data_IF_336282584504
#
_entry.id   IF_336282584504
#
_cell.length_a   1.000
_cell.length_b   1.000
_cell.length_c   1.000
_cell.angle_alpha   90.00
_cell.angle_beta   90.00
_cell.angle_gamma   90.00
#
_symmetry.space_group_name_H-M   'P 1'
#
loop_
_entity.id
_entity.type
_entity.pdbx_description
1 polymer ?
#
# COMPACT_ATOMS: atom_id res chain seq x y z
N UNK A 1 -3.53 -21.41 45.88
CA UNK A 1 -4.46 -20.08 45.68
C UNK A 1 -3.95 -19.57 44.38
N UNK A 2 -4.16 -19.87 43.22
CA UNK A 2 -3.77 -19.28 41.86
C UNK A 2 -3.20 -17.60 41.98
N UNK A 3 -2.41 -16.97 41.39
CA UNK A 3 -1.47 -15.64 41.25
C UNK A 3 -2.39 -15.01 40.36
N UNK A 4 -2.64 -13.79 39.60
CA UNK A 4 -3.18 -12.90 38.67
C UNK A 4 -2.17 -11.63 39.01
N UNK A 5 -1.87 -11.09 38.02
CA UNK A 5 -1.33 -9.70 38.03
C UNK A 5 -2.77 -9.04 37.19
N UNK A 6 -3.21 -7.70 37.59
CA UNK A 6 -4.09 -6.65 37.24
C UNK A 6 -3.45 -5.46 37.24
N UNK A 7 -3.76 -5.13 35.61
CA UNK A 7 -2.26 -3.89 35.14
C UNK A 7 -3.59 -3.12 34.23
N UNK A 8 -3.91 -1.89 35.48
CA UNK A 8 -4.76 -0.90 34.61
C UNK A 8 -4.65 0.66 35.06
N UNK A 9 -4.54 1.50 34.62
CA UNK A 9 -4.72 2.74 34.87
C UNK A 9 -5.50 3.47 35.55
N UNK A 10 -6.88 3.21 35.12
CA UNK A 10 -8.34 3.45 35.68
C UNK A 10 -8.27 2.95 37.20
N UNK A 11 -7.96 3.39 38.28
CA UNK A 11 -8.14 2.89 39.39
C UNK A 11 -9.53 2.21 39.79
N UNK A 12 -10.57 2.97 39.06
CA UNK A 12 -11.48 3.05 39.76
C UNK A 12 -11.66 0.94 39.29
N UNK A 13 -11.38 1.15 37.49
CA UNK A 13 -11.88 -0.09 36.82
C UNK A 13 -10.68 -1.14 37.83
N UNK A 14 -9.71 -1.02 37.83
CA UNK A 14 -8.61 -2.17 38.65
C UNK A 14 -9.35 -2.42 39.55
N UNK A 15 -9.89 -1.46 40.44
CA UNK A 15 -10.41 -1.76 41.66
C UNK A 15 -11.91 -3.19 41.78
N UNK A 16 -12.59 -2.79 40.93
CA UNK A 16 -13.34 -3.65 40.54
C UNK A 16 -13.38 -4.84 40.10
N UNK A 17 -12.07 -4.81 39.36
CA UNK A 17 -12.06 -5.97 38.99
C UNK A 17 -11.10 -6.81 40.20
N UNK A 18 -10.69 -6.11 40.85
CA UNK A 18 -9.92 -6.86 41.87
C UNK A 18 -11.03 -7.06 42.70
N UNK A 19 -12.16 -7.00 43.11
CA UNK A 19 -12.59 -7.51 43.33
C UNK A 19 -13.33 -8.55 43.37
N UNK A 20 -13.61 -8.81 42.08
CA UNK A 20 -14.24 -10.03 41.17
C UNK A 20 -13.28 -11.20 41.11
N UNK A 21 -12.04 -11.11 41.37
CA UNK A 21 -10.90 -11.90 41.21
C UNK A 21 -10.50 -12.64 42.58
N UNK A 22 -10.31 -11.65 43.45
CA UNK A 22 -10.65 -11.93 44.90
C UNK A 22 -12.00 -12.98 45.36
N UNK A 23 -12.81 -12.24 45.26
CA UNK A 23 -14.15 -13.55 44.87
C UNK A 23 -14.08 -14.62 44.95
N UNK A 24 -13.67 -14.23 43.28
CA UNK A 24 -13.33 -16.03 42.93
C UNK A 24 -12.25 -16.59 43.38
N UNK A 25 -11.33 -16.27 44.50
CA UNK A 25 -9.89 -16.98 44.88
C UNK A 25 -8.84 -16.39 44.01
N UNK A 26 -8.27 -16.14 43.73
CA UNK A 26 -7.73 -15.63 42.81
C UNK A 26 -6.58 -14.68 43.94
N UNK A 27 -5.48 -14.74 44.27
CA UNK A 27 -4.35 -13.68 44.64
C UNK A 27 -3.92 -12.78 44.04
N UNK A 28 -4.90 -11.27 43.95
CA UNK A 28 -4.56 -10.48 43.00
C UNK A 28 -3.58 -9.02 43.00
N UNK A 29 -2.22 -8.97 42.30
CA UNK A 29 -1.17 -8.21 42.55
C UNK A 29 -1.42 -7.03 41.50
N UNK A 30 -1.91 -6.11 41.78
CA UNK A 30 -2.62 -4.85 40.97
C UNK A 30 -0.75 -4.06 40.53
N UNK A 31 -1.08 -3.60 39.25
CA UNK A 31 -0.46 -2.60 38.92
C UNK A 31 -0.92 -1.52 38.49
N UNK A 32 -0.59 0.04 38.25
CA UNK A 32 -0.97 1.14 37.70
C UNK A 32 -0.77 1.46 36.70
N UNK A 33 0.43 0.61 36.24
CA UNK A 33 0.77 0.65 34.45
C UNK A 33 1.48 -0.40 34.49
N UNK A 34 2.28 -0.54 32.99
CA UNK A 34 2.90 -1.40 31.98
C UNK A 34 4.07 -1.94 33.03
N UNK A 35 5.30 -1.04 33.50
CA UNK A 35 6.29 -1.50 33.80
C UNK A 35 6.17 -2.11 34.90
N UNK A 36 5.49 -1.73 36.18
CA UNK A 36 4.99 -2.40 37.51
C UNK A 36 4.93 -3.44 37.35
N UNK A 37 3.87 -3.47 36.39
CA UNK A 37 2.63 -5.00 35.87
C UNK A 37 4.21 -5.73 35.43
N UNK A 38 4.78 -5.40 34.49
CA UNK A 38 5.88 -6.67 33.67
C UNK A 38 6.90 -6.69 34.86
N UNK A 39 7.14 -6.00 35.71
CA UNK A 39 8.15 -6.57 36.92
C UNK A 39 7.08 -7.56 38.17
N UNK A 40 5.98 -7.25 38.05
CA UNK A 40 5.19 -8.04 38.78
C UNK A 40 5.27 -9.36 38.30
N UNK A 41 4.97 -9.73 36.95
CA UNK A 41 4.39 -10.71 36.28
C UNK A 41 5.57 -11.83 35.97
N UNK A 42 6.69 -10.84 35.80
CA UNK A 42 8.53 -11.71 36.17
C UNK A 42 8.77 -12.37 37.87
N UNK A 43 8.58 -11.41 37.98
CA UNK A 43 8.89 -11.66 39.69
C UNK A 43 7.67 -12.56 40.58
N UNK A 44 6.95 -12.95 40.42
CA UNK A 44 5.63 -13.62 40.91
C UNK A 44 5.30 -14.86 40.00
N UNK A 45 5.80 -14.90 38.35
CA UNK A 45 5.01 -16.35 37.36
C UNK A 45 3.98 -16.55 37.60
N UNK A 46 2.72 -15.37 37.68
CA UNK A 46 1.46 -15.83 37.70
C UNK A 46 0.79 -16.51 36.98
N UNK A 47 -0.65 -17.06 37.06
CA UNK A 47 -1.36 -17.78 36.11
C UNK A 47 -2.14 -17.53 35.06
N UNK A 48 -2.14 -16.07 35.41
CA UNK A 48 -2.72 -14.79 34.31
C UNK A 48 -1.80 -13.56 34.77
N UNK A 49 -2.15 -12.32 33.54
CA UNK A 49 -2.14 -11.32 33.50
C UNK A 49 -3.33 -10.91 32.67
N UNK A 50 -3.65 -9.86 33.36
CA UNK A 50 -4.99 -8.75 33.16
C UNK A 50 -4.60 -7.57 32.64
N UNK A 51 -4.50 -6.85 31.68
CA UNK A 51 -3.81 -5.95 31.10
C UNK A 51 -4.60 -4.67 30.38
N UNK A 52 -4.74 -3.41 30.75
CA UNK A 52 -5.54 -2.43 29.78
C UNK A 52 -4.67 -2.36 28.71
N UNK A 53 -5.48 -2.32 27.15
CA UNK A 53 -4.45 -1.72 26.20
C UNK A 53 -3.66 -0.63 26.06
N UNK A 54 -4.35 0.13 26.83
CA UNK A 54 -4.08 2.06 26.60
C UNK A 54 -3.88 2.78 27.64
N UNK A 55 -2.41 2.58 28.09
CA UNK A 55 -2.07 3.01 29.67
C UNK A 55 -0.46 4.04 28.89
N UNK A 56 -0.04 4.84 29.56
CA UNK A 56 0.73 6.15 29.41
C UNK A 56 2.33 4.69 29.70
N UNK A 57 3.07 5.50 29.30
CA UNK A 57 4.47 5.35 29.09
C UNK A 57 4.40 3.56 28.55
N UNK A 58 3.56 2.50 29.54
CA UNK A 58 3.89 1.51 28.54
C UNK A 58 2.55 0.54 28.47
N UNK A 59 2.19 0.49 27.02
CA UNK A 59 0.54 0.21 26.71
C UNK A 59 0.83 -1.72 26.63
N UNK A 60 -0.19 -2.29 26.54
CA UNK A 60 -0.85 -3.37 26.72
C UNK A 60 -0.14 -4.46 26.02
N UNK A 61 0.06 -3.98 24.49
CA UNK A 61 0.65 -4.51 23.80
C UNK A 61 1.95 -4.74 24.06
N UNK A 62 2.87 -4.11 24.35
CA UNK A 62 4.35 -4.04 25.17
C UNK A 62 4.36 -4.54 26.14
N UNK A 63 3.68 -4.90 26.95
CA UNK A 63 3.34 -5.42 28.35
C UNK A 63 3.41 -6.83 28.04
N UNK A 64 2.89 -6.99 26.98
CA UNK A 64 2.63 -8.66 26.34
C UNK A 64 3.69 -9.31 25.58
N UNK A 65 4.35 -8.32 24.93
CA UNK A 65 5.70 -8.71 24.13
C UNK A 65 7.03 -9.07 25.36
N UNK A 66 7.11 -8.03 26.83
CA UNK A 66 7.79 -8.00 27.37
C UNK A 66 7.79 -9.20 28.04
N UNK A 67 6.52 -9.39 28.44
CA UNK A 67 6.25 -10.80 29.48
C UNK A 67 6.86 -12.47 28.49
N UNK A 68 6.33 -12.11 27.02
CA UNK A 68 6.74 -13.50 26.04
C UNK A 68 8.37 -13.57 25.62
N UNK A 69 8.84 -12.52 25.71
CA UNK A 69 10.50 -12.27 25.41
C UNK A 69 11.04 -12.42 26.73
N UNK A 70 10.89 -11.54 27.58
CA UNK A 70 11.97 -11.75 28.83
C UNK A 70 11.38 -12.89 29.71
N UNK A 71 10.57 -13.36 30.11
CA UNK A 71 9.66 -14.12 30.49
C UNK A 71 9.73 -15.66 29.94
N UNK A 72 10.57 -15.95 29.09
CA UNK A 72 11.12 -17.29 28.04
C UNK A 72 11.28 -18.24 29.07
N UNK A 73 12.06 -18.08 29.80
CA UNK A 73 12.38 -18.95 31.03
C UNK A 73 11.40 -18.85 32.34
N UNK A 74 10.19 -18.47 32.43
CA UNK A 74 9.40 -18.65 33.38
C UNK A 74 8.01 -19.27 32.54
N UNK A 75 7.39 -19.96 33.79
CA UNK A 75 6.14 -20.89 33.46
C UNK A 75 5.17 -19.37 32.70
N UNK A 76 4.60 -19.54 31.28
CA UNK A 76 3.88 -18.40 30.36
C UNK A 76 2.75 -18.17 30.98
N UNK A 77 1.87 -17.22 31.91
CA UNK A 77 1.03 -16.51 32.20
C UNK A 77 0.03 -16.41 31.00
N UNK A 78 -1.45 -16.88 31.46
CA UNK A 78 -2.75 -16.56 30.54
C UNK A 78 -2.52 -15.05 30.09
N UNK A 79 -2.69 -14.23 29.24
CA UNK A 79 -2.62 -12.70 28.53
C UNK A 79 -3.71 -12.31 28.41
N UNK A 80 -4.58 -11.90 29.00
CA UNK A 80 -6.13 -10.85 29.10
C UNK A 80 -5.60 -9.46 29.05
N UNK A 81 -5.43 -8.89 27.43
CA UNK A 81 -5.87 -8.09 27.06
C UNK A 81 -7.20 -6.95 27.62
N UNK A 82 -7.46 -5.69 27.92
CA UNK A 82 -8.67 -5.38 28.46
C UNK A 82 -8.76 -3.71 27.59
N UNK A 83 -9.76 -3.11 26.53
CA UNK A 83 -9.94 -2.28 26.21
C UNK A 83 -10.95 -1.40 26.10
N UNK A 84 -10.65 -0.47 25.62
CA UNK A 84 -12.54 0.22 25.70
C UNK A 84 -12.97 0.52 24.17
N UNK A 85 -11.84 0.17 22.89
CA UNK A 85 -12.25 -0.26 21.68
C UNK A 85 -12.79 -1.67 21.81
N UNK A 86 -13.44 -1.51 20.38
CA UNK A 86 -14.01 -2.83 19.80
C UNK A 86 -12.92 -2.80 18.52
N UNK A 87 -11.77 -2.47 17.90
CA UNK A 87 -11.45 -2.50 16.76
C UNK A 87 -10.85 -3.41 16.61
N UNK A 88 -10.94 -4.75 15.32
CA UNK A 88 -10.52 -5.95 14.87
C UNK A 88 -9.21 -5.93 15.03
N UNK A 89 -8.32 -4.91 14.58
CA UNK A 89 -7.01 -4.36 14.83
C UNK A 89 -6.21 -4.21 15.82
N UNK A 90 -7.06 -4.12 16.67
CA UNK A 90 -6.38 -3.98 18.32
C UNK A 90 -6.87 -5.56 19.14
N UNK A 91 -7.30 -5.81 18.70
CA UNK A 91 -7.33 -7.33 18.69
C UNK A 91 -7.06 -8.51 17.97
N UNK A 92 -6.41 -8.22 16.97
CA UNK A 92 -5.79 -8.58 16.41
C UNK A 92 -3.46 -8.32 16.70
N UNK A 93 -3.59 -7.22 16.89
CA UNK A 93 -2.02 -6.73 17.22
C UNK A 93 -2.21 -7.42 18.39
N UNK A 94 -2.77 -6.93 19.98
CA UNK A 94 -2.55 -8.09 20.56
C UNK A 94 -2.42 -9.48 20.57
N UNK A 95 -3.22 -10.25 19.83
CA UNK A 95 -2.87 -11.25 19.47
C UNK A 95 -1.56 -12.13 19.19
N UNK A 96 -1.11 -11.03 18.07
CA UNK A 96 0.26 -11.58 17.45
C UNK A 96 1.86 -10.94 18.23
N UNK A 97 1.11 -10.17 19.37
CA UNK A 97 2.56 -9.85 20.63
C UNK A 97 2.06 -10.56 21.34
N UNK A 98 1.50 -11.36 21.76
CA UNK A 98 0.74 -12.94 22.53
C UNK A 98 0.11 -12.59 23.46
N UNK A 99 -0.84 -12.46 23.24
CA UNK A 99 -2.04 -11.93 24.19
C UNK A 99 -3.00 -13.45 23.67
N UNK A 100 -3.46 -13.62 25.03
CA UNK A 100 -4.09 -15.50 24.53
C UNK A 100 -5.55 -14.90 24.26
N UNK A 101 -6.08 -13.42 24.67
CA UNK A 101 -7.87 -13.27 24.87
C UNK A 101 -7.32 -11.56 24.61
N UNK A 102 -8.74 -10.91 24.36
CA UNK A 102 -8.88 -9.54 24.48
C UNK A 102 -10.57 -9.55 24.66
N UNK A 103 -10.66 -8.18 25.68
CA UNK A 103 -11.93 -8.37 26.44
C UNK A 103 -12.25 -6.57 25.93
N UNK A 104 -13.31 -6.08 25.82
CA UNK A 104 -13.84 -4.95 25.33
C UNK A 104 -14.60 -4.21 26.62
N UNK A 105 -14.27 -3.33 27.03
CA UNK A 105 -14.91 -2.78 28.34
C UNK A 105 -16.05 -1.88 27.93
N UNK A 106 -17.03 -2.06 28.84
CA UNK A 106 -17.45 -2.57 29.84
C UNK A 106 -17.71 -3.93 29.72
N UNK A 107 -17.11 -4.99 30.46
CA UNK A 107 -17.66 -6.58 31.06
C UNK A 107 -17.79 -7.18 32.45
N UNK A 108 -18.62 -7.76 32.23
CA UNK A 108 -18.90 -8.55 33.98
C UNK A 108 -18.00 -9.34 34.14
N UNK A 109 -17.58 -8.96 35.30
CA UNK A 109 -16.91 -10.46 36.37
C UNK A 109 -16.90 -11.86 35.70
N UNK A 110 -18.36 -12.31 36.26
CA UNK A 110 -18.55 -13.57 35.38
C UNK A 110 -18.09 -13.49 34.24
N UNK A 111 -17.90 -12.74 33.34
CA UNK A 111 -17.28 -13.16 31.76
C UNK A 111 -15.73 -12.95 31.93
N UNK A 112 -15.09 -12.16 32.87
CA UNK A 112 -13.36 -12.27 32.79
C UNK A 112 -13.42 -13.60 34.05
N UNK A 113 -14.10 -14.07 34.89
CA UNK A 113 -13.83 -15.29 35.34
C UNK A 113 -14.37 -16.40 34.45
N UNK A 114 -14.92 -16.60 33.68
CA UNK A 114 -15.19 -17.73 32.65
C UNK A 114 -14.14 -17.81 31.69
N UNK A 115 -13.57 -16.33 31.24
CA UNK A 115 -12.55 -16.30 30.45
C UNK A 115 -11.47 -17.51 30.59
N UNK A 116 -11.09 -16.57 32.50
CA UNK A 116 -9.85 -17.40 33.05
C UNK A 116 -9.73 -18.73 32.97
N UNK A 117 -10.59 -19.19 33.92
CA UNK A 117 -11.30 -20.65 33.89
C UNK A 117 -11.22 -21.48 32.64
N UNK A 118 -11.54 -21.04 31.16
CA UNK A 118 -11.47 -21.85 30.33
C UNK A 118 -10.10 -22.64 30.45
N UNK A 119 -10.09 -23.90 30.51
CA UNK A 119 -8.96 -24.88 29.95
C UNK A 119 -8.43 -24.38 28.14
N UNK A 120 -7.20 -24.24 28.44
CA UNK A 120 -6.33 -23.88 26.72
C UNK A 120 -7.31 -24.87 26.44
N UNK A 121 -8.33 -24.76 24.86
CA UNK A 121 -8.18 -25.54 24.01
C UNK A 121 -7.47 -25.10 22.97
N UNK A 122 -6.25 -25.54 22.46
CA UNK A 122 -5.18 -25.52 21.14
C UNK A 122 -6.42 -24.82 20.20
N UNK A 123 -6.07 -23.80 19.92
CA UNK A 123 -6.56 -22.96 18.89
C UNK A 123 -7.43 -23.47 17.40
N UNK A 124 -8.99 -23.14 17.63
CA UNK A 124 -9.25 -23.67 16.66
C UNK A 124 -8.87 -22.78 15.67
N UNK A 125 -8.20 -23.41 14.71
CA UNK A 125 -7.97 -22.20 13.32
C UNK A 125 -8.94 -21.65 12.66
N UNK A 126 -9.77 -20.44 12.12
CA UNK A 126 -10.43 -19.91 11.81
C UNK A 126 -9.81 -20.25 10.37
N UNK A 127 -10.86 -21.80 10.00
CA UNK A 127 -11.26 -21.47 8.68
C UNK A 127 -11.88 -20.47 7.78
N UNK A 128 -11.13 -19.97 6.84
CA UNK A 128 -11.66 -18.85 6.17
C UNK A 128 -13.20 -19.43 5.61
N UNK A 129 -13.74 -18.38 5.47
CA UNK A 129 -15.84 -18.74 5.63
C UNK A 129 -15.62 -18.92 3.80
N UNK A 130 -16.21 -20.16 3.32
CA UNK A 130 -16.21 -20.23 2.05
C UNK A 130 -16.68 -18.88 0.88
N UNK A 131 -15.68 -18.91 -0.04
CA UNK A 131 -16.17 -17.69 -0.57
C UNK A 131 -17.16 -18.27 -1.49
N UNK A 132 -18.63 -17.63 -1.55
CA UNK A 132 -19.79 -17.86 -1.95
C UNK A 132 -19.10 -17.74 -3.62
N UNK A 133 -20.21 -18.69 -4.59
CA UNK A 133 -19.51 -19.21 -5.84
C UNK A 133 -19.62 -18.07 -6.80
N UNK A 134 -18.26 -17.65 -7.35
CA UNK A 134 -18.17 -16.64 -8.28
C UNK A 134 -19.08 -16.62 -9.18
N UNK A 135 -20.62 -15.23 -9.20
CA UNK A 135 -20.67 -14.20 -10.65
C UNK A 135 -19.45 -14.36 -11.68
N UNK A 136 -19.92 -14.78 -12.56
CA UNK A 136 -19.30 -14.27 -13.32
C UNK A 136 -19.13 -13.06 -13.85
N UNK A 137 -17.69 -12.23 -13.98
CA UNK A 137 -17.42 -11.02 -14.01
C UNK A 137 -17.90 -10.56 -15.01
N UNK A 138 -18.46 -8.81 -14.78
CA UNK A 138 -19.05 -8.23 -15.76
C UNK A 138 -17.72 -8.00 -16.96
N UNK A 139 -18.04 -8.25 -18.13
CA UNK A 139 -17.49 -8.24 -19.14
C UNK A 139 -17.35 -6.66 -19.55
N UNK A 140 -16.70 -6.30 -19.97
CA UNK A 140 -16.35 -5.18 -20.91
C UNK A 140 -17.04 -5.06 -22.27
N UNK A 141 -18.15 -5.04 -22.54
CA UNK A 141 -18.55 -4.87 -23.99
C UNK A 141 -17.39 -4.48 -25.18
N UNK A 142 -17.53 -6.07 -26.01
CA UNK A 142 -16.38 -5.82 -26.88
C UNK A 142 -15.82 -4.55 -27.72
N UNK A 143 -17.67 -4.16 -27.91
CA UNK A 143 -17.54 -2.91 -29.15
C UNK A 143 -17.69 -1.32 -27.92
N UNK A 144 -17.18 -1.29 -27.56
CA UNK A 144 -16.74 0.19 -26.55
C UNK A 144 -15.86 0.67 -27.07
N UNK A 145 -15.72 2.01 -27.94
CA UNK A 145 -14.20 1.92 -28.23
C UNK A 145 -13.45 2.50 -26.80
N UNK A 146 -12.27 2.03 -27.21
CA UNK A 146 -10.95 2.21 -26.50
C UNK A 146 -11.01 3.44 -25.24
N UNK A 147 -10.84 3.82 -23.89
CA UNK A 147 -10.78 4.98 -23.49
C UNK A 147 -9.93 5.06 -22.99
N UNK A 148 -9.09 6.00 -22.60
CA UNK A 148 -8.46 6.91 -21.70
C UNK A 148 -8.55 7.64 -20.47
N UNK A 149 -8.53 7.31 -19.29
CA UNK A 149 -9.46 8.27 -18.07
C UNK A 149 -8.02 8.41 -17.21
N UNK A 150 -7.26 9.85 -17.09
CA UNK A 150 -6.79 10.77 -15.98
C UNK A 150 -7.58 10.29 -14.32
N UNK A 151 -7.09 9.75 -13.44
CA UNK A 151 -7.54 10.25 -12.07
C UNK A 151 -7.02 10.65 -11.05
N UNK A 152 -5.52 10.48 -11.52
CA UNK A 152 -4.61 11.74 -11.07
C UNK A 152 -3.09 11.79 -11.67
N UNK A 153 -2.76 12.83 -11.82
CA UNK A 153 -1.72 13.58 -12.63
C UNK A 153 -0.30 14.11 -12.10
N UNK A 154 -0.72 13.83 -10.64
CA UNK A 154 0.22 14.65 -9.98
C UNK A 154 1.73 13.75 -9.59
N UNK A 155 2.90 14.16 -9.38
CA UNK A 155 3.97 13.54 -9.25
C UNK A 155 4.14 13.49 -7.17
N UNK A 156 4.78 12.97 -6.46
CA UNK A 156 5.53 13.02 -4.90
C UNK A 156 4.19 12.99 -4.18
N UNK A 157 3.42 13.99 -4.46
CA UNK A 157 2.01 13.76 -3.07
C UNK A 157 0.61 14.51 -3.59
N UNK A 158 -0.09 14.29 -3.38
CA UNK A 158 -1.47 14.67 -3.44
C UNK A 158 -1.91 16.10 -2.99
N UNK A 159 -2.02 17.17 -3.88
CA UNK A 159 -1.60 18.48 -3.86
C UNK A 159 -3.35 19.24 -4.11
N UNK A 160 -4.17 18.16 -3.46
CA UNK A 160 -5.53 19.11 -3.48
C UNK A 160 -5.82 20.78 -3.13
N UNK A 161 -6.42 21.45 -4.27
CA UNK A 161 -6.65 22.86 -3.52
C UNK A 161 -7.18 23.52 -4.62
N UNK A 162 -7.81 24.80 -4.41
CA UNK A 162 -8.10 25.63 -5.41
C UNK A 162 -7.24 26.68 -6.55
N UNK A 163 -6.41 25.83 -6.38
CA UNK A 163 -4.94 26.20 -7.23
C UNK A 163 -4.67 25.06 -8.17
N UNK A 164 -5.52 23.60 -8.04
CA UNK A 164 -5.06 22.56 -8.93
C UNK A 164 -6.75 21.79 -9.42
N UNK A 165 -7.46 22.71 -9.86
CA UNK A 165 -8.75 22.48 -10.16
C UNK A 165 -8.94 21.78 -10.81
N UNK A 166 -8.14 22.45 -11.98
CA UNK A 166 -8.29 21.97 -13.77
C UNK A 166 -7.52 20.73 -13.80
N UNK A 167 -6.61 20.45 -13.39
CA UNK A 167 -5.76 19.61 -13.63
C UNK A 167 -5.76 18.22 -12.92
N UNK A 168 -6.23 18.55 -11.74
CA UNK A 168 -6.34 17.79 -10.60
C UNK A 168 -5.05 17.61 -9.59
N UNK A 169 -5.04 17.60 -7.82
CA UNK A 169 -4.52 17.08 -7.19
C UNK A 169 -3.93 15.74 -6.86
N UNK A 170 -4.55 15.08 -7.37
CA UNK A 170 -4.20 13.09 -7.16
C UNK A 170 -3.12 12.85 -8.17
N UNK A 171 -2.34 11.92 -7.23
CA UNK A 171 -1.27 11.15 -7.54
C UNK A 171 -1.78 10.61 -8.57
N UNK A 172 -0.44 10.09 -9.68
CA UNK A 172 -0.45 9.06 -10.83
C UNK A 172 -1.48 7.89 -10.30
N UNK A 173 -2.60 8.01 -11.54
CA UNK A 173 -3.57 6.76 -11.84
C UNK A 173 -4.21 6.97 -13.12
N UNK A 174 -3.97 6.20 -13.59
CA UNK A 174 -4.86 6.42 -15.12
C UNK A 174 -5.86 4.99 -15.48
N UNK A 175 -6.62 5.19 -15.82
CA UNK A 175 -7.84 4.09 -16.18
C UNK A 175 -7.16 4.07 -17.70
N UNK A 176 -7.74 2.72 -18.38
CA UNK A 176 -7.45 2.04 -19.78
C UNK A 176 -8.44 1.12 -20.16
N UNK A 177 -9.24 1.43 -20.58
CA UNK A 177 -10.44 0.27 -21.18
C UNK A 177 -10.46 0.37 -22.44
N UNK A 178 -9.83 -1.05 -22.93
CA UNK A 178 -9.63 -1.56 -23.98
C UNK A 178 -9.88 -3.18 -24.54
N UNK A 179 -10.65 -3.55 -25.42
CA UNK A 179 -10.40 -4.95 -25.68
C UNK A 179 -11.04 -6.00 -24.83
N UNK A 180 -11.76 -5.52 -24.17
CA UNK A 180 -12.70 -5.95 -22.62
C UNK A 180 -12.07 -5.88 -21.55
N UNK A 181 -10.93 -5.29 -21.36
CA UNK A 181 -10.22 -5.04 -20.26
C UNK A 181 -10.41 -3.61 -19.47
N UNK A 182 -9.97 -3.36 -18.38
CA UNK A 182 -10.07 -2.13 -17.45
C UNK A 182 -8.36 -2.52 -16.83
N UNK A 183 -7.69 -1.96 -17.55
CA UNK A 183 -6.39 -2.01 -16.74
C UNK A 183 -5.83 -0.43 -16.21
N UNK A 184 -5.45 -0.78 -15.01
CA UNK A 184 -4.88 0.22 -14.55
C UNK A 184 -3.36 0.52 -13.92
N UNK A 185 -3.34 2.23 -14.81
CA UNK A 185 -1.79 2.05 -14.66
C UNK A 185 -1.28 3.00 -13.33
N UNK A 186 -0.74 2.64 -12.00
CA UNK A 186 -0.22 2.75 -10.85
C UNK A 186 -1.47 3.01 -9.99
N UNK A 187 -1.82 2.70 -8.58
CA UNK A 187 -2.38 3.16 -7.74
C UNK A 187 -2.03 4.14 -6.76
N UNK A 188 -2.11 5.16 -7.32
CA UNK A 188 -1.43 6.56 -6.67
C UNK A 188 -2.86 7.09 -6.15
N UNK A 189 -2.94 7.91 -4.95
CA UNK A 189 -4.23 8.83 -4.47
C UNK A 189 -5.39 8.60 -5.46
N UNK A 190 -5.36 9.29 -7.07
CA UNK A 190 -6.07 9.26 -7.83
C UNK A 190 -7.30 7.92 -7.51
N UNK A 191 -6.40 6.47 -7.75
CA UNK A 191 -7.20 4.81 -7.56
C UNK A 191 -8.23 4.96 -6.69
N UNK A 192 -8.61 5.85 -5.69
CA UNK A 192 -9.71 6.00 -4.62
C UNK A 192 -11.00 6.52 -5.45
N UNK A 193 -10.84 7.47 -6.44
CA UNK A 193 -11.41 8.18 -6.92
C UNK A 193 -12.01 7.18 -8.60
N UNK A 194 -11.39 6.71 -8.52
CA UNK A 194 -11.39 5.48 -9.56
C UNK A 194 -12.55 4.58 -8.98
N UNK A 195 -11.91 4.01 -8.04
CA UNK A 195 -12.78 2.72 -6.93
C UNK A 195 -14.02 3.28 -6.86
N UNK A 196 -14.49 4.55 -6.22
CA UNK A 196 -15.97 4.29 -6.60
C UNK A 196 -16.27 5.12 -7.71
N UNK A 197 -15.64 5.22 -8.50
CA UNK A 197 -16.55 5.55 -9.39
C UNK A 197 -17.17 3.82 -10.28
N UNK A 198 -15.66 3.06 -10.31
CA UNK A 198 -16.04 1.58 -10.77
C UNK A 198 -17.43 0.70 -9.62
N UNK A 199 -17.30 1.12 -8.36
CA UNK A 199 -18.57 0.75 -7.60
C UNK A 199 -19.67 1.28 -8.05
N UNK A 200 -20.04 1.95 -8.84
CA UNK A 200 -21.24 3.45 -8.81
C UNK A 200 -21.61 2.51 -10.07
N UNK A 201 -20.62 2.27 -11.07
CA UNK A 201 -20.89 1.95 -12.39
C UNK A 201 -21.58 0.50 -12.67
N UNK A 202 -20.96 -0.26 -11.85
CA UNK A 202 -20.94 -2.11 -11.76
C UNK A 202 -21.90 -2.54 -10.83
N UNK A 203 -22.17 -1.58 -9.61
CA UNK A 203 -22.55 -1.72 -8.50
C UNK A 203 -22.74 -3.21 -7.81
N UNK A 204 -23.16 -4.84 -7.84
CA UNK A 204 -23.54 -5.63 -7.39
C UNK A 204 -22.52 -6.39 -8.26
N UNK A 205 -22.58 -5.94 -9.76
CA UNK A 205 -21.72 -6.69 -10.41
C UNK A 205 -20.62 -6.89 -10.28
N UNK A 206 -19.33 -8.36 -10.08
CA UNK A 206 -18.46 -8.18 -10.09
C UNK A 206 -17.27 -8.07 -10.87
N UNK A 207 -16.41 -7.34 -10.87
CA UNK A 207 -15.00 -6.54 -11.61
C UNK A 207 -14.04 -7.45 -12.39
N UNK A 208 -13.72 -7.65 -13.34
CA UNK A 208 -11.98 -8.30 -13.18
C UNK A 208 -10.98 -6.81 -13.48
N UNK A 209 -9.88 -6.77 -12.92
CA UNK A 209 -9.45 -5.62 -13.05
C UNK A 209 -7.65 -6.27 -13.21
N UNK A 210 -7.15 -5.46 -13.98
CA UNK A 210 -5.70 -5.55 -13.94
C UNK A 210 -4.62 -4.23 -13.69
N UNK A 211 -3.66 -3.93 -12.49
CA UNK A 211 -3.02 -2.79 -12.22
C UNK A 211 -2.03 -3.34 -12.31
N UNK A 212 -1.18 -2.24 -13.44
CA UNK A 212 0.65 -2.59 -13.39
C UNK A 212 0.76 -1.50 -12.76
N UNK A 213 1.93 -1.38 -11.94
CA UNK A 213 2.38 -0.65 -11.19
C UNK A 213 3.77 -0.34 -11.75
N UNK A 214 4.56 0.62 -11.85
CA UNK A 214 5.61 0.91 -12.83
C UNK A 214 6.72 0.84 -11.89
N UNK A 215 6.96 1.47 -10.48
CA UNK A 215 7.53 1.05 -9.55
C UNK A 215 6.73 1.48 -8.37
N UNK A 216 7.61 1.92 -6.67
CA UNK A 216 6.72 1.74 -5.40
C UNK A 216 7.07 2.78 -4.68
N UNK A 217 7.38 4.37 -5.20
CA UNK A 217 7.47 4.78 -4.61
C UNK A 217 5.54 5.52 -3.97
N UNK A 218 5.36 6.43 -3.10
CA UNK A 218 4.71 6.15 -2.08
C UNK A 218 3.62 6.87 -3.06
N UNK A 219 3.56 7.73 -4.32
CA UNK A 219 2.86 8.24 -5.06
C UNK A 219 2.14 7.70 -5.61
N UNK A 220 2.56 6.25 -6.65
CA UNK A 220 2.11 5.11 -6.98
C UNK A 220 1.60 3.84 -6.15
N UNK A 221 1.79 4.36 -5.34
CA UNK A 221 0.73 3.17 -4.58
C UNK A 221 -0.22 3.41 -3.60
N UNK A 222 0.00 4.83 -2.42
CA UNK A 222 -0.64 5.46 -1.73
C UNK A 222 -2.13 5.18 -1.45
N UNK A 223 -2.37 5.02 -2.59
CA UNK A 223 -4.01 5.13 -2.81
C UNK A 223 -4.73 3.58 -2.53
N UNK A 224 -3.85 2.51 -3.03
CA UNK A 224 -4.00 1.06 -2.55
C UNK A 224 -5.24 0.96 -1.85
N UNK A 225 -4.84 1.01 -0.47
CA UNK A 225 -5.55 1.04 0.51
C UNK A 225 -6.79 1.47 0.40
N UNK A 226 -7.21 2.83 -0.03
CA UNK A 226 -8.23 3.20 -0.45
C UNK A 226 -9.37 3.01 -1.38
N UNK A 227 -9.12 1.47 -1.84
CA UNK A 227 -9.16 1.31 -3.53
C UNK A 227 -9.92 0.03 -3.39
N UNK A 228 -11.90 0.99 -3.22
CA UNK A 228 -12.82 -0.18 -2.46
C UNK A 228 -13.39 -1.05 -3.50
N UNK A 229 -13.15 -1.55 -4.81
CA UNK A 229 -12.76 -2.74 -5.52
C UNK A 229 -12.15 -3.77 -5.01
N UNK A 230 -10.82 -3.68 -4.47
CA UNK A 230 -10.15 -4.64 -3.58
C UNK A 230 -10.61 -5.51 -2.69
N UNK A 231 -11.61 -4.88 -1.92
CA UNK A 231 -12.53 -5.07 -0.62
C UNK A 231 -13.46 -6.45 -1.19
N UNK A 232 -14.43 -6.29 -2.10
CA UNK A 232 -15.24 -7.02 -2.54
C UNK A 232 -14.50 -8.23 -3.02
N UNK A 233 -15.24 -9.20 -2.04
CA UNK A 233 -14.88 -11.01 -2.75
C UNK A 233 -15.17 -11.24 -4.51
N UNK A 234 -16.19 -10.28 -4.66
CA UNK A 234 -16.79 -11.13 -5.97
C UNK A 234 -15.78 -10.77 -6.86
N UNK A 235 -15.20 -9.60 -6.98
CA UNK A 235 -13.93 -8.84 -7.68
C UNK A 235 -13.02 -10.09 -7.98
N UNK A 236 -12.25 -9.77 -9.46
CA UNK A 236 -11.32 -10.08 -9.17
C UNK A 236 -9.91 -8.80 -10.04
N UNK A 237 -8.60 -8.92 -8.85
CA UNK A 237 -7.78 -7.84 -9.48
C UNK A 237 -6.21 -8.90 -9.19
N UNK A 238 -5.68 -8.14 -10.56
CA UNK A 238 -4.72 -9.27 -10.46
C UNK A 238 -3.37 -7.21 -10.46
N UNK A 239 -2.95 -8.06 -9.97
CA UNK A 239 -1.44 -6.81 -9.58
C UNK A 239 -0.05 -7.05 -10.32
N UNK A 240 0.37 -6.51 -11.07
CA UNK A 240 1.19 -6.76 -12.05
C UNK A 240 2.57 -5.74 -12.12
N UNK A 241 3.54 -6.14 -11.46
CA UNK A 241 5.01 -5.35 -11.80
C UNK A 241 6.42 -5.73 -11.31
N UNK A 242 7.26 -5.31 -11.30
CA UNK A 242 8.63 -5.56 -11.18
C UNK A 242 8.87 -5.97 -10.16
N UNK A 243 9.95 -6.82 -9.49
CA UNK A 243 10.65 -6.85 -8.83
C UNK A 243 11.67 -6.18 -8.54
N UNK A 244 11.71 -4.64 -6.85
CA UNK A 244 12.43 -3.62 -7.00
C UNK A 244 13.70 -4.14 -5.99
N UNK A 245 13.32 -2.87 -5.05
CA UNK A 245 14.82 -3.76 -4.06
C UNK A 245 13.65 -3.95 -2.91
N UNK A 246 14.50 -5.36 -1.90
CA UNK A 246 13.50 -5.68 -0.76
C UNK A 246 13.05 -6.86 -0.98
N UNK A 247 11.90 -7.28 -0.47
CA UNK A 247 11.17 -8.86 -0.05
C UNK A 247 10.20 -9.03 -1.24
N UNK A 248 10.16 -8.29 -2.75
CA UNK A 248 9.37 -8.24 -3.59
C UNK A 248 8.17 -7.12 -3.61
N UNK A 249 7.04 -7.24 -4.65
CA UNK A 249 6.36 -6.38 -4.39
C UNK A 249 4.74 -6.55 -3.33
N UNK A 250 4.80 -8.11 -3.60
CA UNK A 250 3.54 -8.59 -2.71
C UNK A 250 3.97 -8.08 -1.39
N UNK A 251 5.03 -7.90 -0.78
CA UNK A 251 5.72 -7.61 1.00
C UNK A 251 5.29 -6.42 0.90
N UNK A 252 6.38 -5.09 0.18
CA UNK A 252 5.77 -4.45 -0.54
C UNK A 252 4.29 -3.49 -0.53
N UNK A 253 3.34 -4.22 -1.04
CA UNK A 253 1.71 -3.64 -0.76
C UNK A 253 1.01 -4.07 0.87
N UNK A 254 1.95 -5.11 1.26
CA UNK A 254 1.40 -5.63 2.62
C UNK A 254 1.64 -4.57 3.68
N UNK A 255 3.27 -4.25 3.74
CA UNK A 255 3.51 -3.19 4.79
C UNK A 255 2.98 -2.02 4.75
N UNK A 256 2.63 -1.22 3.57
CA UNK A 256 1.45 -0.16 3.40
C UNK A 256 -0.09 -0.50 4.08
N UNK A 257 -0.26 -1.72 3.92
CA UNK A 257 -1.46 -2.02 5.12
C UNK A 257 -1.41 -2.76 6.31
N UNK A 258 -0.12 -3.04 6.77
CA UNK A 258 0.13 -3.51 8.06
C UNK A 258 -0.63 -2.34 9.20
N UNK A 259 -0.75 -3.03 10.49
CA UNK A 259 -0.81 -2.05 11.44
C UNK A 259 0.74 -1.64 12.19
N UNK A 260 0.52 -0.29 12.47
CA UNK A 260 -0.03 0.59 13.32
C UNK A 260 -0.55 1.56 11.96
N UNK A 261 -0.04 1.72 10.72
CA UNK A 261 0.03 2.35 9.31
C UNK A 261 -1.70 2.66 8.83
N UNK A 262 -2.06 0.87 8.62
CA UNK A 262 -3.33 0.58 8.16
C UNK A 262 -3.89 -0.45 8.83
N UNK A 263 -5.32 0.14 9.33
CA UNK A 263 -6.53 -1.32 9.79
C UNK A 263 -6.48 -2.32 9.61
N UNK A 264 -6.26 -2.79 7.94
CA UNK A 264 -6.46 -3.75 7.64
C UNK A 264 -5.39 -4.69 6.32
N UNK A 265 -4.55 -5.44 7.01
CA UNK A 265 -3.83 -6.30 6.20
C UNK A 265 -4.26 -6.87 5.11
N UNK A 266 -3.37 -6.43 4.18
CA UNK A 266 -3.78 -7.41 3.04
C UNK A 266 -4.52 -8.62 3.01
N UNK A 267 -3.79 -9.10 4.09
CA UNK A 267 -3.69 -10.93 4.02
C UNK A 267 -5.36 -11.13 4.57
N UNK A 268 -5.99 -9.89 5.06
CA UNK A 268 -7.58 -9.93 5.44
C UNK A 268 -8.42 -9.40 3.95
N UNK A 269 -7.27 -9.09 3.31
CA UNK A 269 -8.55 -8.53 1.62
C UNK A 269 -8.80 -10.09 1.29
N UNK A 270 -10.09 -9.79 0.37
CA UNK A 270 -10.46 -11.19 -0.04
C UNK A 270 -9.13 -11.92 -0.94
N UNK A 271 -9.37 -13.39 -0.84
CA UNK A 271 -8.33 -13.79 -1.67
C UNK A 271 -8.34 -14.27 -3.22
N UNK A 272 -9.12 -13.10 -3.69
CA UNK A 272 -9.17 -12.74 -5.18
C UNK A 272 -8.11 -11.53 -5.64
N UNK A 273 -7.00 -11.28 -5.06
CA UNK A 273 -5.92 -10.29 -5.22
C UNK A 273 -4.82 -11.36 -5.73
N UNK A 274 -4.69 -10.86 -6.98
CA UNK A 274 -3.52 -12.01 -6.99
C UNK A 274 -2.22 -11.00 -7.35
N UNK A 275 -1.32 -11.04 -7.17
CA UNK A 275 0.26 -10.40 -7.40
C UNK A 275 1.02 -10.75 -7.92
N UNK A 276 1.42 -10.69 -9.19
CA UNK A 276 2.74 -11.34 -9.60
C UNK A 276 3.82 -10.36 -9.94
N UNK A 277 5.41 -10.92 -9.68
CA UNK A 277 6.11 -9.94 -10.45
C UNK A 277 6.52 -10.14 -11.69
N UNK A 278 6.40 -9.56 -12.88
CA UNK A 278 6.97 -10.04 -14.35
C UNK A 278 8.49 -10.19 -14.10
N UNK A 279 8.99 -10.74 -14.91
CA UNK A 279 10.19 -11.37 -15.61
C UNK A 279 10.52 -11.12 -16.97
N UNK A 280 9.28 -10.98 -17.73
CA UNK A 280 9.44 -10.74 -19.24
C UNK A 280 9.25 -9.41 -19.56
N UNK A 281 9.50 -8.77 -20.60
CA UNK A 281 9.00 -7.60 -20.45
C UNK A 281 8.39 -7.70 -22.09
N UNK A 282 7.53 -9.50 -22.54
CA UNK A 282 6.56 -8.97 -23.08
C UNK A 282 5.28 -10.00 -22.42
N UNK A 283 3.80 -9.48 -22.56
CA UNK A 283 2.80 -10.01 -21.54
C UNK A 283 1.62 -9.68 -22.39
N UNK A 284 0.62 -10.40 -21.56
CA UNK A 284 -1.15 -10.21 -22.03
C UNK A 284 -1.40 -9.93 -20.83
N UNK A 285 -2.26 -9.00 -21.20
CA UNK A 285 -3.75 -8.18 -20.49
C UNK A 285 -4.63 -8.87 -21.49
N UNK A 286 -5.67 -10.42 -21.09
CA UNK A 286 -6.40 -10.57 -21.78
C UNK A 286 -6.49 -10.40 -23.37
N UNK A 287 -6.83 -9.64 -23.99
CA UNK A 287 -6.42 -9.56 -25.59
C UNK A 287 -5.35 -8.85 -25.84
N UNK A 288 -5.10 -7.84 -24.71
CA UNK A 288 -4.40 -6.23 -24.57
C UNK A 288 -3.04 -7.06 -24.78
N UNK A 289 -2.02 -6.80 -25.74
CA UNK A 289 -0.92 -7.06 -25.56
C UNK A 289 -0.06 -5.87 -25.00
N UNK A 290 1.12 -5.71 -23.80
CA UNK A 290 2.05 -5.00 -23.28
C UNK A 290 3.46 -5.43 -23.53
N UNK A 291 4.21 -4.95 -23.67
CA UNK A 291 5.77 -4.52 -23.92
C UNK A 291 6.30 -3.53 -22.22
N UNK A 292 6.71 -3.78 -21.77
CA UNK A 292 7.48 -2.94 -21.09
C UNK A 292 9.14 -2.54 -21.24
N UNK A 293 9.39 -1.68 -20.67
CA UNK A 293 10.59 -1.22 -20.36
C UNK A 293 11.27 -0.76 -19.36
N UNK A 294 12.99 -1.11 -18.77
CA UNK A 294 13.25 -0.01 -17.62
C UNK A 294 13.55 1.37 -18.45
N UNK A 295 12.98 2.72 -17.11
CA UNK A 295 13.02 3.77 -17.46
C UNK A 295 14.85 4.53 -16.42
N UNK A 296 14.82 5.57 -16.96
CA UNK A 296 15.96 6.23 -15.86
C UNK A 296 15.15 6.91 -14.58
N UNK A 297 15.00 6.12 -13.25
CA UNK A 297 14.67 6.96 -11.99
C UNK A 297 14.99 5.63 -10.82
N UNK A 298 15.61 6.46 -10.00
CA UNK A 298 15.80 6.04 -8.75
C UNK A 298 15.17 4.44 -8.15
N UNK A 299 15.77 3.42 -8.40
CA UNK A 299 15.48 2.41 -8.12
C UNK A 299 15.08 1.37 -9.60
N UNK A 300 13.91 0.62 -9.65
CA UNK A 300 13.57 -0.45 -10.59
C UNK A 300 12.35 0.71 -10.70
N UNK A 301 12.17 1.05 -12.19
CA UNK A 301 10.92 1.95 -12.61
C UNK A 301 11.14 1.00 -13.98
N UNK A 302 9.67 0.68 -14.38
CA UNK A 302 9.15 0.43 -15.70
C UNK A 302 8.35 1.11 -16.18
N UNK A 303 8.19 1.82 -17.90
CA UNK A 303 7.36 1.93 -18.77
C UNK A 303 6.65 0.81 -18.98
N UNK A 304 5.20 1.24 -19.51
CA UNK A 304 4.49 0.07 -20.13
C UNK A 304 4.16 0.79 -21.58
N UNK A 305 3.98 -0.09 -22.52
CA UNK A 305 3.24 0.15 -24.12
C UNK A 305 1.68 -0.78 -24.31
N UNK A 306 0.99 -0.52 -24.19
CA UNK A 306 -0.38 -1.27 -24.52
C UNK A 306 -0.50 -0.91 -25.57
N UNK A 307 -0.94 -2.03 -26.30
CA UNK A 307 -1.12 -2.21 -27.92
C UNK A 307 -3.02 -3.07 -27.76
N UNK A 308 -3.81 -1.70 -28.42
CA UNK A 308 -4.80 -2.59 -28.36
C UNK A 308 -5.01 -2.34 -29.87
N UNK A 309 -6.32 -2.60 -29.81
CA UNK A 309 -7.17 -2.64 -32.01
C UNK A 309 -7.59 -1.51 -32.08
N UNK A 310 -7.27 -0.43 -31.50
CA UNK A 310 -6.96 0.81 -31.72
C UNK A 310 -6.49 1.65 -32.05
N UNK A 311 -5.00 1.49 -31.31
CA UNK A 311 -3.64 1.91 -31.57
C UNK A 311 -2.94 1.68 -30.09
N UNK A 312 -1.87 2.26 -30.20
CA UNK A 312 -0.96 1.97 -28.71
C UNK A 312 -0.86 3.16 -27.96
N UNK A 313 -0.91 2.75 -26.67
CA UNK A 313 -0.70 3.89 -25.37
C UNK A 313 0.51 3.42 -24.54
N UNK A 314 1.48 4.28 -24.83
CA UNK A 314 2.79 4.42 -23.67
C UNK A 314 2.14 5.27 -22.12
N UNK A 315 2.90 4.45 -21.58
CA UNK A 315 3.41 5.34 -19.83
C UNK A 315 4.45 5.09 -19.63
N UNK A 316 4.77 6.19 -19.06
CA UNK A 316 6.60 6.31 -18.69
C UNK A 316 6.43 7.54 -17.38
N UNK A 317 5.74 7.64 -16.37
CA UNK A 317 5.65 8.35 -15.58
C UNK A 317 6.41 9.31 -14.68
N UNK A 318 7.85 8.42 -14.48
CA UNK A 318 9.02 8.84 -13.86
C UNK A 318 10.13 8.45 -14.64
N UNK A 319 10.56 9.59 -15.41
CA UNK A 319 11.43 9.26 -16.37
C UNK A 319 12.43 10.67 -16.58
N UNK A 320 13.92 10.49 -16.65
CA UNK A 320 15.30 11.49 -16.05
C UNK A 320 16.05 11.07 -17.71
N UNK A 321 16.05 12.07 -18.90
CA UNK A 321 16.92 11.36 -19.90
C UNK A 321 18.23 11.14 -19.54
N UNK A 322 18.54 10.01 -20.35
CA UNK A 322 20.03 9.72 -19.86
C UNK A 322 20.99 11.12 -20.01
N UNK A 323 21.12 11.38 -21.18
CA UNK A 323 22.05 12.08 -22.00
C UNK A 323 21.95 13.84 -20.95
N UNK A 324 20.74 14.09 -20.90
CA UNK A 324 20.79 15.28 -20.14
C UNK A 324 21.02 15.18 -18.81
N UNK A 325 21.40 13.76 -17.90
CA UNK A 325 21.26 13.77 -16.84
C UNK A 325 23.10 13.93 -16.82
N UNK A 326 23.68 12.97 -17.63
CA UNK A 326 24.99 12.37 -17.77
C UNK A 326 26.02 14.04 -18.12
N UNK A 327 25.00 15.14 -19.04
CA UNK A 327 26.10 16.41 -19.53
C UNK A 327 25.54 17.25 -18.63
N UNK A 328 25.33 16.92 -17.48
CA UNK A 328 25.13 18.35 -16.53
C UNK A 328 26.36 18.21 -16.07
N UNK A 329 26.76 19.08 -15.21
CA UNK A 329 27.93 19.50 -14.64
C UNK A 329 27.57 18.93 -13.08
N UNK A 330 26.41 19.39 -12.93
CA UNK A 330 26.37 18.46 -11.31
C UNK A 330 26.04 16.83 -11.01
N UNK A 331 25.88 16.41 -12.56
CA UNK A 331 25.50 14.34 -12.58
C UNK A 331 26.54 13.85 -12.04
N UNK A 332 26.61 12.58 -12.11
CA UNK A 332 27.44 11.13 -11.71
C UNK A 332 28.42 11.68 -12.50
N UNK A 333 29.46 11.77 -12.24
CA UNK A 333 31.24 11.59 -12.54
C UNK A 333 31.50 10.05 -12.98
N UNK A 334 32.10 9.97 -14.15
CA UNK A 334 32.58 8.87 -14.38
C UNK A 334 33.71 9.05 -14.74
N UNK A 335 34.69 8.17 -14.95
CA UNK A 335 36.10 7.80 -15.29
C UNK A 335 36.51 8.64 -16.91
N UNK A 336 35.48 7.88 -17.50
CA UNK A 336 35.63 8.03 -18.85
C UNK A 336 34.25 8.81 -19.49
N UNK A 337 34.57 10.05 -19.44
CA UNK A 337 33.52 11.07 -19.75
C UNK A 337 32.38 10.57 -21.26
N UNK A 338 33.50 10.64 -22.08
CA UNK A 338 33.34 10.33 -23.58
C UNK A 338 32.48 8.42 -23.78
N UNK A 339 32.46 7.68 -23.29
CA UNK A 339 31.75 6.49 -22.71
C UNK A 339 30.66 6.52 -22.04
N UNK A 340 30.85 7.64 -21.09
CA UNK A 340 29.29 7.62 -20.13
C UNK A 340 28.18 8.31 -21.00
N UNK A 341 28.42 9.16 -21.81
CA UNK A 341 27.72 9.85 -22.74
C UNK A 341 27.28 9.24 -24.00
N UNK A 342 28.11 8.07 -24.50
CA UNK A 342 27.64 7.10 -25.62
C UNK A 342 26.76 6.11 -25.14
N UNK A 343 27.28 6.05 -24.07
CA UNK A 343 26.26 4.84 -23.00
C UNK A 343 24.67 5.71 -22.93
N UNK A 344 24.86 6.85 -22.62
CA UNK A 344 23.60 7.72 -21.83
C UNK A 344 22.84 7.96 -23.49
N UNK A 345 23.57 7.95 -24.41
CA UNK A 345 22.98 8.14 -25.91
C UNK A 345 22.15 7.08 -26.52
N UNK A 346 22.71 5.62 -26.33
CA UNK A 346 22.43 4.53 -26.73
C UNK A 346 21.40 4.06 -25.48
N UNK A 347 21.30 4.62 -24.07
CA UNK A 347 19.70 4.15 -23.99
C UNK A 347 18.19 5.35 -23.71
N UNK A 348 18.73 6.44 -24.39
CA UNK A 348 17.99 7.24 -25.04
C UNK A 348 17.10 6.81 -26.34
N UNK A 349 17.82 6.34 -26.88
CA UNK A 349 17.76 5.61 -28.10
C UNK A 349 16.69 4.53 -28.34
N UNK A 350 17.56 3.67 -27.29
CA UNK A 350 16.12 2.17 -26.75
C UNK A 350 14.59 2.97 -26.60
N UNK A 351 14.50 3.91 -25.33
CA UNK A 351 13.58 4.59 -24.70
C UNK A 351 12.51 5.28 -26.89
N UNK A 352 13.42 6.05 -27.55
CA UNK A 352 12.73 6.11 -28.51
C UNK A 352 12.52 5.39 -29.54
N UNK A 353 12.76 4.28 -30.04
CA UNK A 353 12.91 3.13 -30.53
C UNK A 353 11.32 2.50 -29.52
N UNK A 354 11.20 2.77 -28.21
CA UNK A 354 10.04 1.88 -27.19
C UNK A 354 9.02 2.59 -28.17
N UNK A 355 8.88 3.77 -27.95
CA UNK A 355 8.09 4.61 -28.08
C UNK A 355 7.81 4.83 -29.59
N UNK A 356 8.74 4.66 -30.87
CA UNK A 356 8.32 5.07 -31.90
C UNK A 356 6.86 4.90 -32.37
N UNK A 357 6.15 6.10 -33.08
CA UNK A 357 5.01 5.76 -33.91
C UNK A 357 3.73 5.52 -32.58
N UNK A 358 4.19 5.41 -31.00
CA UNK A 358 2.78 5.43 -30.39
C UNK A 358 1.56 6.06 -30.87
N UNK A 359 0.48 6.12 -30.51
CA UNK A 359 -0.45 7.42 -30.70
C UNK A 359 -0.60 7.88 -29.61
N UNK A 360 -0.56 7.50 -28.50
CA UNK A 360 -0.65 8.35 -27.15
C UNK A 360 0.53 8.11 -26.30
N UNK A 361 1.25 9.07 -25.58
CA UNK A 361 2.32 8.62 -25.22
C UNK A 361 1.92 9.81 -23.33
N UNK A 362 2.18 9.07 -22.40
CA UNK A 362 1.62 9.45 -21.30
C UNK A 362 2.95 9.88 -20.42
N UNK A 363 3.99 10.52 -19.57
CA UNK A 363 4.92 10.85 -20.00
C UNK A 363 5.31 11.64 -18.53
N UNK A 364 6.44 11.92 -17.94
CA UNK A 364 6.42 12.69 -16.47
C UNK A 364 7.01 13.97 -17.33
N UNK A 365 6.93 15.01 -16.92
CA UNK A 365 6.83 16.25 -17.31
C UNK A 365 7.33 17.56 -15.91
N UNK A 366 7.93 16.69 -14.35
CA UNK A 366 7.21 17.05 -13.96
C UNK A 366 8.49 18.69 -13.38
N UNK A 367 9.49 19.16 -14.10
CA UNK A 367 9.73 20.41 -14.30
C UNK A 367 9.93 21.13 -15.72
N UNK A 368 10.28 22.60 -15.50
CA UNK A 368 10.70 23.41 -16.67
C UNK A 368 12.27 23.18 -16.82
N UNK A 369 12.96 23.66 -17.78
CA UNK A 369 14.32 23.57 -18.09
C UNK A 369 14.88 24.06 -17.10
N UNK A 370 14.43 24.83 -16.40
CA UNK A 370 15.00 25.83 -15.53
C UNK A 370 15.47 25.20 -14.08
N UNK A 371 13.85 24.90 -13.17
CA UNK A 371 13.75 23.79 -12.49
C UNK A 371 14.64 22.87 -12.52
N UNK A 372 15.07 22.07 -13.72
CA UNK A 372 15.31 20.55 -13.96
C UNK A 372 16.85 21.23 -13.29
N UNK A 373 17.57 22.16 -13.68
CA UNK A 373 18.80 22.56 -13.03
C UNK A 373 19.64 22.06 -11.77
N UNK A 374 18.38 22.66 -11.36
CA UNK A 374 18.53 22.12 -9.57
C UNK A 374 17.85 20.44 -8.76
N UNK A 375 16.90 19.99 -10.24
CA UNK A 375 17.10 18.36 -9.93
C UNK A 375 17.45 17.86 -10.72
N UNK A 376 18.61 17.60 -11.05
CA UNK A 376 19.62 16.98 -11.68
C UNK A 376 19.29 15.35 -11.17
N UNK A 377 19.33 14.02 -11.58
CA UNK A 377 19.66 13.14 -10.80
C UNK A 377 18.52 12.35 -9.52
N UNK A 378 17.08 13.49 -9.90
CA UNK A 378 15.81 13.04 -9.19
C UNK A 378 14.93 12.02 -9.73
N UNK A 379 15.44 11.99 -11.03
CA UNK A 379 15.07 10.80 -11.71
C UNK A 379 13.49 11.57 -12.63
N UNK A 380 12.84 12.59 -13.02
CA UNK A 380 12.66 13.19 -13.78
C UNK A 380 12.89 14.76 -14.65
N UNK A 381 12.41 14.22 -15.58
CA UNK A 381 12.74 15.27 -16.96
C UNK A 381 11.66 16.48 -17.15
N UNK A 382 12.29 17.16 -17.82
CA UNK A 382 11.64 18.90 -18.04
C UNK A 382 10.55 18.24 -19.28
N UNK A 383 9.52 19.35 -19.38
CA UNK A 383 8.30 19.32 -20.44
C UNK A 383 9.15 19.42 -22.14
N UNK A 384 10.41 20.15 -21.86
CA UNK A 384 10.95 20.64 -23.33
C UNK A 384 11.72 19.60 -23.93
N UNK A 385 12.44 18.72 -23.08
CA UNK A 385 12.88 17.20 -23.52
C UNK A 385 12.06 16.51 -23.63
N UNK A 386 11.15 16.22 -23.02
CA UNK A 386 9.83 15.63 -23.30
C UNK A 386 9.05 15.53 -24.88
N UNK A 387 8.86 16.61 -25.04
CA UNK A 387 8.33 17.31 -26.12
C UNK A 387 9.15 16.60 -27.59
N UNK A 388 10.58 17.08 -27.40
CA UNK A 388 11.86 16.38 -27.82
C UNK A 388 11.86 14.85 -28.44
N UNK A 389 11.40 14.16 -27.44
CA UNK A 389 11.89 12.95 -27.24
C UNK A 389 10.32 12.43 -28.03
N UNK A 390 9.16 12.25 -27.31
CA UNK A 390 7.84 12.78 -28.52
C UNK A 390 7.96 12.68 -30.20
N UNK A 391 8.19 13.68 -30.71
CA UNK A 391 9.09 14.44 -31.58
C UNK A 391 10.12 13.38 -32.52
N UNK A 392 10.54 12.92 -31.93
CA UNK A 392 11.93 12.23 -32.33
C UNK A 392 11.61 10.78 -32.53
N UNK A 393 10.14 10.25 -31.02
CA UNK A 393 9.57 9.07 -31.69
C UNK A 393 8.75 8.95 -32.37
N UNK A 394 7.79 10.23 -33.06
CA UNK A 394 6.94 10.00 -33.81
C UNK A 394 5.56 10.12 -33.56
N UNK A 395 5.59 10.22 -32.08
CA UNK A 395 4.43 9.97 -31.10
C UNK A 395 3.16 11.26 -31.72
N UNK A 396 2.10 10.59 -31.66
CA UNK A 396 0.66 10.95 -32.55
C UNK A 396 0.18 12.28 -31.26
N UNK A 397 0.11 11.59 -30.35
CA UNK A 397 -0.41 12.49 -29.27
C UNK A 397 0.23 12.64 -27.48
N UNK A 398 0.67 13.21 -27.28
CA UNK A 398 1.56 13.70 -26.15
C UNK A 398 0.63 14.30 -25.31
N UNK A 399 0.44 13.50 -24.14
CA UNK A 399 -0.03 14.12 -22.51
C UNK A 399 1.26 13.92 -21.49
N UNK A 400 1.50 15.51 -20.91
CA UNK A 400 2.20 15.89 -19.63
C UNK A 400 1.97 15.60 -18.65
N UNK A 401 2.66 14.72 -17.89
CA UNK A 401 2.29 13.77 -16.55
C UNK A 401 2.98 14.35 -15.58
N UNK A 402 2.42 13.76 -14.35
CA UNK A 402 3.71 13.22 -12.83
C UNK A 402 4.18 15.01 -13.06
N UNK A 403 3.27 16.06 -12.91
CA UNK A 403 3.64 17.41 -12.53
C UNK A 403 3.78 17.87 -11.44
N UNK A 404 4.85 18.85 -11.07
CA UNK A 404 5.47 18.91 -9.80
C UNK A 404 4.79 19.33 -8.62
N UNK A 405 4.27 18.85 -7.29
CA UNK A 405 3.73 19.26 -6.69
C UNK A 405 3.18 20.99 -6.21
N UNK A 406 4.24 21.74 -6.70
CA UNK A 406 4.38 22.88 -6.61
C UNK A 406 3.71 23.79 -8.04
N UNK A 407 3.73 23.30 -8.58
CA UNK A 407 3.08 23.72 -10.19
C UNK A 407 1.52 24.14 -10.14
N UNK A 408 0.95 25.35 -9.95
CA UNK A 408 -0.49 25.42 -10.41
C UNK A 408 -1.16 25.22 -11.58
N UNK A 409 -2.32 25.09 -11.25
CA UNK A 409 -3.31 25.10 -12.80
C UNK A 409 -2.63 26.00 -13.92
N UNK A 410 -2.34 27.63 -13.72
CA UNK A 410 -1.91 28.54 -14.39
C UNK A 410 -0.58 27.97 -15.26
N UNK A 411 0.69 27.84 -14.20
CA UNK A 411 2.07 27.19 -14.39
C UNK A 411 2.00 25.81 -15.38
N UNK A 412 0.99 24.93 -15.24
CA UNK A 412 0.88 23.70 -15.98
C UNK A 412 0.16 24.30 -16.99
N UNK A 413 -0.55 25.10 -17.66
CA UNK A 413 -1.32 25.78 -18.25
C UNK A 413 -0.36 26.43 -19.74
N UNK A 414 0.98 26.92 -19.34
CA UNK A 414 2.04 27.91 -19.70
C UNK A 414 3.12 26.54 -20.89
#
# INVERSE_FOLDING_TARGET
MKTVVLIDDDASFRKLMGKWLTVAGWNVLEAGDGEDGIQLALAHQPAAVICDLLMARCNGFQVCRSIREQGANIQQPRIIVTSGSGYATDQQSAMEVGADEYLIKPFKGDDLIRILERQSARQISIAAAPVPPHKAPASLPADQPPRLKFWGVRGSIPTPGPSTVQYGGNTSCVEVRADGEIIILDAGSGIRRLGLALAKEFKDQPVELTLLITHTHWDHIQGFPFFVPAYNPQNKLRILGYEGARKGLYSTLTHQMESPYFPVSLQHVPANIDVTELKEFEFHVGKVRVQATFVNHPGVCAGYRLFTSAGSIAYLPDNEPFQRMRSHPGGQQTSDRLEALNYASDQDQKIIEFLKDADVLIIDSQYDDAEYQSHVGWGHGCVEDVVALALFAKVKQLFLFHHDPDHDDNQISK
#
